data_IF_398207388666
#
_entry.id   IF_398207388666
#
_cell.length_a   1.000
_cell.length_b   1.000
_cell.length_c   1.000
_cell.angle_alpha   90.00
_cell.angle_beta   90.00
_cell.angle_gamma   90.00
#
_symmetry.space_group_name_H-M   'P 1'
#
loop_
_entity.id
_entity.type
_entity.pdbx_description
1 polymer ?
#
# COMPACT_ATOMS: atom_id res chain seq x y z
N UNK A 1 -3.39 7.68 5.23
CA UNK A 1 -4.75 7.00 5.28
C UNK A 1 -5.28 5.76 5.98
N UNK A 2 -5.28 6.32 7.26
CA UNK A 2 -5.76 5.15 8.34
C UNK A 2 -7.10 4.43 7.81
N UNK A 3 -8.46 5.13 7.46
CA UNK A 3 -9.87 4.70 7.80
C UNK A 3 -9.77 3.73 6.25
N UNK A 4 -9.16 4.25 5.00
CA UNK A 4 -9.61 3.87 4.03
C UNK A 4 -8.61 2.13 3.87
N UNK A 5 -7.81 2.43 4.93
CA UNK A 5 -6.60 0.64 4.57
C UNK A 5 -7.43 -0.23 5.54
N UNK A 6 -8.20 0.39 7.08
CA UNK A 6 -8.84 -0.63 7.39
C UNK A 6 -9.98 -0.93 6.54
N UNK A 7 -10.57 -0.12 5.88
CA UNK A 7 -11.96 -0.65 5.19
C UNK A 7 -11.44 -2.29 4.30
N UNK A 8 -10.21 -1.45 3.36
CA UNK A 8 -9.82 -2.62 2.29
C UNK A 8 -9.43 -3.94 3.14
N UNK A 9 -9.15 -3.79 4.39
CA UNK A 9 -8.41 -4.86 5.63
C UNK A 9 -9.79 -5.75 5.78
N UNK A 10 -10.87 -5.11 6.07
CA UNK A 10 -12.07 -6.16 6.15
C UNK A 10 -12.90 -6.56 5.30
N UNK A 11 -12.67 -6.55 4.13
CA UNK A 11 -12.93 -7.42 2.89
C UNK A 11 -12.08 -8.43 2.97
N UNK A 12 -11.10 -8.66 3.16
CA UNK A 12 -9.63 -9.59 3.20
C UNK A 12 -10.22 -11.34 4.08
N UNK A 13 -11.02 -12.07 3.41
CA UNK A 13 -11.62 -13.42 4.36
C UNK A 13 -10.34 -13.77 4.59
N UNK A 14 -10.43 -14.66 5.85
CA UNK A 14 -8.98 -15.18 6.11
C UNK A 14 -8.90 -16.25 5.52
N UNK A 15 -6.95 -16.30 5.35
CA UNK A 15 -6.15 -16.62 4.57
C UNK A 15 -6.18 -15.88 3.28
N UNK A 16 -7.03 -15.05 2.68
CA UNK A 16 -6.80 -14.03 1.88
C UNK A 16 -5.87 -13.17 1.74
N UNK A 17 -5.50 -12.43 0.64
CA UNK A 17 -4.55 -11.62 0.35
C UNK A 17 -4.71 -10.55 -0.38
N UNK A 18 -3.95 -8.92 0.51
CA UNK A 18 -4.28 -7.64 -0.08
C UNK A 18 -3.19 -7.06 -1.07
N UNK A 19 -3.67 -7.11 -2.08
CA UNK A 19 -2.47 -6.55 -2.69
C UNK A 19 -2.66 -5.26 -3.01
N UNK A 20 -1.76 -4.32 -2.73
CA UNK A 20 -2.03 -2.61 -2.84
C UNK A 20 -0.81 -2.37 -3.47
N UNK A 21 -1.36 -1.61 -4.43
CA UNK A 21 -0.21 -0.45 -5.55
C UNK A 21 -0.52 0.68 -5.37
N UNK A 22 0.28 1.54 -5.32
CA UNK A 22 0.41 2.93 -5.05
C UNK A 22 1.38 4.01 -5.55
N UNK A 23 1.23 5.17 -6.08
CA UNK A 23 2.38 5.77 -5.93
C UNK A 23 2.89 5.66 -4.54
N UNK A 24 4.68 5.64 -5.18
CA UNK A 24 4.97 6.23 -3.69
C UNK A 24 5.75 7.83 -3.69
N UNK A 25 5.73 7.80 -2.31
CA UNK A 25 6.69 9.48 -1.77
C UNK A 25 7.54 9.22 -0.72
N UNK A 26 8.49 10.25 -0.74
CA UNK A 26 8.97 10.44 0.73
C UNK A 26 8.25 10.96 1.69
N UNK A 27 8.44 10.92 2.83
CA UNK A 27 7.74 11.58 4.05
C UNK A 27 7.23 13.40 4.31
N UNK A 28 8.57 13.63 3.54
CA UNK A 28 8.97 15.14 3.42
C UNK A 28 8.52 15.51 2.20
N UNK A 29 8.19 14.45 0.86
CA UNK A 29 7.76 15.46 -0.22
C UNK A 29 6.20 15.50 0.01
N UNK A 30 5.57 16.58 -0.71
CA UNK A 30 4.58 16.91 -0.68
C UNK A 30 3.25 15.86 -0.98
N UNK A 31 2.36 15.79 -0.81
CA UNK A 31 1.13 14.73 -0.79
C UNK A 31 0.66 15.04 -2.31
N UNK A 32 0.87 15.50 -3.17
CA UNK A 32 0.69 15.80 -4.51
C UNK A 32 -0.69 15.74 -5.13
N UNK A 33 -1.16 15.46 -6.13
CA UNK A 33 -2.66 14.90 -6.85
C UNK A 33 -2.98 15.37 -7.94
N UNK A 34 -4.53 14.87 -8.22
CA UNK A 34 -4.34 13.45 -8.19
C UNK A 34 -3.72 12.54 -9.06
N UNK A 35 -3.30 11.48 -9.43
CA UNK A 35 -3.37 10.55 -7.93
C UNK A 35 -2.38 10.97 -6.78
N UNK A 36 -3.21 10.38 -5.46
CA UNK A 36 -2.47 10.95 -4.72
C UNK A 36 -1.19 9.79 -3.95
N UNK A 37 -0.12 10.07 -4.01
CA UNK A 37 1.06 9.26 -3.79
C UNK A 37 1.18 8.94 -2.05
N UNK A 38 1.76 7.59 -1.57
CA UNK A 38 1.64 7.03 -0.25
C UNK A 38 2.63 7.34 0.12
N UNK A 39 3.43 7.80 1.47
CA UNK A 39 4.41 7.21 1.70
C UNK A 39 4.35 5.59 2.33
N UNK A 40 5.36 5.03 2.64
CA UNK A 40 5.95 3.33 2.98
C UNK A 40 5.05 3.12 4.29
N UNK A 41 5.05 4.14 5.28
CA UNK A 41 4.29 3.85 6.29
C UNK A 41 2.92 3.81 6.97
N UNK A 42 2.62 4.79 5.32
CA UNK A 42 0.60 4.80 5.16
C UNK A 42 0.29 3.43 4.33
N UNK A 43 1.31 2.58 3.90
CA UNK A 43 1.51 0.98 3.02
C UNK A 43 1.54 0.01 3.97
N UNK A 44 1.82 0.07 5.61
CA UNK A 44 1.74 -1.02 6.42
C UNK A 44 0.19 -1.17 6.91
N UNK A 45 -0.26 -2.51 7.50
CA UNK A 45 -1.32 -2.76 7.26
C UNK A 45 -1.65 -2.37 8.52
N UNK A 46 -3.02 -2.28 9.27
CA UNK A 46 -3.41 -1.33 10.23
C UNK A 46 -4.49 -2.44 11.25
N UNK A 47 -4.87 -3.72 10.54
CA UNK A 47 -5.98 -4.61 11.32
C UNK A 47 -4.62 -5.42 11.99
N UNK A 48 -5.04 -5.85 13.41
CA UNK A 48 -3.86 -6.99 13.74
C UNK A 48 -3.76 -8.48 13.30
N UNK A 49 -4.86 -8.83 12.69
CA UNK A 49 -4.92 -9.83 11.85
C UNK A 49 -4.55 -10.27 10.66
N UNK A 50 -3.79 -8.99 10.20
CA UNK A 50 -3.24 -8.83 8.90
C UNK A 50 -1.77 -8.17 8.44
N UNK A 51 -1.27 -9.10 8.04
CA UNK A 51 0.31 -9.23 8.38
C UNK A 51 0.72 -8.67 6.66
N UNK A 52 2.34 -8.22 6.67
CA UNK A 52 2.80 -7.57 5.52
C UNK A 52 3.40 -9.19 4.70
N UNK A 53 3.14 -9.87 3.72
CA UNK A 53 4.25 -10.83 3.22
C UNK A 53 5.32 -10.32 2.96
N UNK A 54 6.01 -10.54 3.42
CA UNK A 54 7.92 -9.78 3.57
C UNK A 54 7.78 -8.55 3.60
N UNK A 55 7.55 -7.53 2.12
CA UNK A 55 7.96 -5.88 2.63
C UNK A 55 7.06 -5.39 1.65
N UNK A 56 7.63 -4.19 1.51
CA UNK A 56 7.13 -3.21 0.24
C UNK A 56 8.40 -2.94 -0.58
N UNK A 57 8.27 -3.31 -2.25
CA UNK A 57 8.50 -3.11 -3.34
C UNK A 57 8.82 -1.55 -3.84
N UNK A 58 9.94 -1.29 -3.89
CA UNK A 58 9.91 0.35 -5.12
C UNK A 58 10.23 0.06 -5.76
N UNK A 59 9.52 0.75 -6.78
CA UNK A 59 10.01 0.23 -8.35
C UNK A 59 9.43 1.60 -8.98
N UNK A 60 10.10 1.84 -10.31
CA UNK A 60 9.48 2.82 -11.04
C UNK A 60 8.41 2.04 -12.19
N UNK A 61 7.38 2.31 -13.02
CA UNK A 61 6.82 1.48 -13.75
C UNK A 61 7.89 2.31 -15.13
N UNK A 62 6.63 1.42 -16.60
CA UNK A 62 7.07 2.04 -17.90
C UNK A 62 5.85 3.15 -18.47
N UNK A 63 5.27 3.87 -17.20
CA UNK A 63 4.84 5.10 -18.11
C UNK A 63 5.54 6.28 -18.27
N UNK A 64 5.04 7.55 -19.49
CA UNK A 64 6.07 8.11 -20.07
C UNK A 64 5.57 10.00 -19.20
N UNK A 65 6.20 10.40 -18.00
CA UNK A 65 7.37 10.19 -17.59
C UNK A 65 7.02 9.07 -16.59
N UNK A 66 7.93 7.88 -15.86
CA UNK A 66 8.26 6.76 -14.99
C UNK A 66 7.15 7.16 -13.82
N UNK A 67 6.51 6.34 -13.21
CA UNK A 67 5.78 6.84 -11.92
C UNK A 67 6.52 5.95 -11.21
N UNK A 68 7.10 6.73 -10.11
CA UNK A 68 7.29 5.48 -8.72
C UNK A 68 6.12 4.48 -7.99
N UNK A 69 6.26 3.75 -7.71
CA UNK A 69 5.25 2.42 -7.21
C UNK A 69 5.81 2.18 -6.18
N UNK A 70 4.66 2.16 -5.07
CA UNK A 70 4.95 0.84 -3.98
C UNK A 70 3.85 -0.27 -4.24
N UNK A 71 4.43 -1.45 -4.19
CA UNK A 71 3.89 -2.40 -4.13
C UNK A 71 4.01 -3.42 -2.77
N UNK A 72 2.63 -3.82 -2.41
CA UNK A 72 2.86 -4.62 -0.68
C UNK A 72 2.05 -6.19 -1.08
N UNK A 73 2.18 -7.11 -0.44
CA UNK A 73 1.07 -7.43 -0.32
C UNK A 73 0.99 -8.00 1.22
N UNK A 74 -0.28 -7.96 1.42
CA UNK A 74 -0.67 -8.62 2.90
C UNK A 74 -1.50 -9.77 2.94
N UNK A 75 -1.42 -10.60 3.60
CA UNK A 75 -2.21 -11.79 4.20
C UNK A 75 -3.19 -11.47 5.81
N UNK A 76 -4.42 -11.84 5.45
CA UNK A 76 -5.45 -12.01 6.98
C UNK A 76 -4.73 -13.25 7.23
N UNK A 77 -5.02 -13.67 8.68
CA UNK A 77 -4.65 -14.80 9.05
C UNK A 77 -5.47 -15.58 9.44
N UNK A 78 -5.26 -17.03 9.08
CA UNK A 78 -6.66 -18.00 9.62
C UNK A 78 -6.84 -18.26 10.81
#
# INVERSE_FOLDING_TARGET
>A
RPEARRGMERCVAPGGLLIDIARGREADEAPGGPPWPLTRAEMVPVAEDIALEGGITDLWDDEEPPVRRFVAIAQRRG
#
